data_IF_139818838474
#
_entry.id   IF_139818838474
#
_cell.length_a   1.000
_cell.length_b   1.000
_cell.length_c   1.000
_cell.angle_alpha   90.00
_cell.angle_beta   90.00
_cell.angle_gamma   90.00
#
_symmetry.space_group_name_H-M   'P 1'
#
loop_
_entity.id
_entity.type
_entity.pdbx_description
1 polymer ?
#
# COMPACT_ATOMS: atom_id res chain seq x y z
N UNK A 1 -14.33 -12.20 17.67
CA UNK A 1 -13.64 -11.62 16.57
C UNK A 1 -14.79 -11.57 15.29
N UNK A 2 -15.07 -10.46 14.81
CA UNK A 2 -16.31 -10.40 13.78
C UNK A 2 -16.40 -10.91 13.10
N UNK A 3 -15.49 -12.21 12.61
CA UNK A 3 -15.72 -12.63 11.52
C UNK A 3 -14.86 -12.34 9.84
N UNK A 4 -14.20 -11.06 10.18
CA UNK A 4 -13.54 -10.24 9.45
C UNK A 4 -12.30 -10.82 8.92
N UNK A 5 -11.57 -10.65 7.93
CA UNK A 5 -10.56 -11.21 7.54
C UNK A 5 -9.47 -9.90 8.36
N UNK A 6 -8.81 -9.94 8.92
CA UNK A 6 -7.79 -9.35 9.47
C UNK A 6 -6.20 -9.57 8.64
N UNK A 7 -5.60 -8.45 7.61
CA UNK A 7 -4.52 -7.97 7.46
C UNK A 7 -3.39 -7.39 8.39
N UNK A 8 -2.13 -7.65 8.54
CA UNK A 8 -1.20 -6.58 9.02
C UNK A 8 -0.36 -6.58 8.20
N UNK A 9 -0.17 -4.88 7.95
CA UNK A 9 0.40 -4.43 7.30
C UNK A 9 2.07 -3.65 7.66
N UNK A 10 3.13 -3.92 7.94
CA UNK A 10 4.14 -2.79 8.56
C UNK A 10 4.45 -1.36 7.89
N UNK A 11 3.77 -0.88 7.12
CA UNK A 11 3.81 0.12 6.46
C UNK A 11 2.83 0.91 7.16
N UNK A 12 1.96 0.52 7.88
CA UNK A 12 0.87 1.35 8.85
C UNK A 12 1.86 1.80 10.05
N UNK A 13 1.56 3.03 10.47
CA UNK A 13 2.33 3.33 11.72
C UNK A 13 1.57 3.36 12.28
N UNK A 14 2.33 2.95 13.56
CA UNK A 14 2.03 2.39 15.03
C UNK A 14 1.67 3.17 16.23
N UNK A 15 1.99 5.08 16.00
CA UNK A 15 2.01 5.69 16.91
C UNK A 15 1.39 6.81 16.46
N UNK A 16 0.34 6.76 16.01
CA UNK A 16 -0.45 7.91 15.66
C UNK A 16 -1.89 8.48 16.81
N UNK A 17 -0.98 8.20 18.06
CA UNK A 17 -2.04 8.61 19.72
C UNK A 17 -1.00 9.88 19.56
N UNK A 18 -1.98 10.55 20.80
CA UNK A 18 -1.45 11.85 21.57
C UNK A 18 -0.28 11.40 22.44
N UNK A 19 0.00 9.86 22.51
CA UNK A 19 0.92 10.11 23.23
C UNK A 19 1.84 8.73 22.73
N UNK A 20 1.42 8.27 21.29
CA UNK A 20 2.61 7.32 20.64
C UNK A 20 2.27 6.31 20.64
N UNK A 21 1.21 5.84 21.51
CA UNK A 21 0.64 4.56 22.18
C UNK A 21 -0.60 3.46 21.29
N UNK A 22 -0.95 4.18 19.72
CA UNK A 22 -1.47 3.90 19.39
C UNK A 22 -1.82 3.46 17.65
N UNK A 23 -2.05 2.43 17.75
CA UNK A 23 -2.10 1.73 16.30
C UNK A 23 -3.05 1.56 15.33
N UNK A 24 -3.34 2.18 14.67
CA UNK A 24 -4.60 2.54 13.88
C UNK A 24 -5.15 1.30 13.02
N UNK A 25 -6.61 1.52 13.07
CA UNK A 25 -6.85 0.14 12.26
C UNK A 25 -7.94 0.70 11.16
N UNK A 26 -7.74 0.52 10.04
CA UNK A 26 -8.65 0.66 8.95
C UNK A 26 -9.50 -0.78 8.84
N UNK A 27 -10.91 -0.34 8.74
CA UNK A 27 -12.30 -0.96 8.30
C UNK A 27 -12.74 -0.85 6.65
N UNK A 28 -12.54 -2.15 5.76
CA UNK A 28 -13.14 -1.52 4.42
C UNK A 28 -13.69 -2.45 3.88
N UNK A 29 -14.96 -2.30 2.74
CA UNK A 29 -14.95 -3.11 2.12
C UNK A 29 -14.03 -3.36 1.00
N UNK A 30 -13.48 -4.40 0.93
CA UNK A 30 -12.71 -4.96 -0.38
C UNK A 30 -12.55 -4.51 -1.17
N UNK A 31 -14.14 -5.17 -1.26
CA UNK A 31 -14.79 -4.89 -3.26
C UNK A 31 -15.14 -3.55 -3.50
N UNK A 32 -14.91 -2.65 -3.32
CA UNK A 32 -14.89 -1.36 -3.20
C UNK A 32 -13.90 -0.73 -3.77
N UNK A 33 -12.80 -0.83 -3.68
CA UNK A 33 -11.13 -0.70 -3.64
C UNK A 33 -10.78 -1.80 -5.05
N UNK A 34 -10.87 -0.80 -5.90
CA UNK A 34 -10.12 -1.38 -7.30
C UNK A 34 -8.29 -1.04 -7.67
N UNK A 35 -8.06 -1.93 -7.82
CA UNK A 35 -6.70 -1.97 -8.01
C UNK A 35 -6.07 -2.00 -9.26
N UNK A 36 -5.62 -1.30 -10.28
CA UNK A 36 -4.92 -1.67 -11.81
C UNK A 36 -3.82 -1.59 -11.71
N UNK A 37 -3.19 -2.86 -12.12
CA UNK A 37 -1.82 -3.12 -12.52
C UNK A 37 -1.73 -3.61 -14.20
N UNK A 38 -0.25 -3.37 -14.82
CA UNK A 38 -0.08 -3.85 -15.71
C UNK A 38 0.87 -4.84 -15.39
N UNK A 39 1.25 -6.03 -16.57
CA UNK A 39 2.17 -6.80 -15.90
C UNK A 39 3.55 -6.32 -16.04
N UNK A 40 3.96 -6.34 -15.53
CA UNK A 40 5.80 -6.38 -15.33
C UNK A 40 6.24 -6.12 -16.96
N UNK A 41 7.04 -5.18 -17.18
CA UNK A 41 7.70 -5.43 -18.93
C UNK A 41 9.11 -5.01 -18.27
N UNK A 42 10.09 -5.94 -18.71
CA UNK A 42 11.28 -5.72 -18.56
C UNK A 42 12.25 -4.87 -20.15
N UNK A 43 12.88 -4.07 -20.37
CA UNK A 43 13.48 -3.78 -21.53
C UNK A 43 14.77 -3.45 -21.50
N UNK A 44 15.40 -4.14 -22.41
CA UNK A 44 17.27 -3.98 -22.63
C UNK A 44 17.56 -2.63 -23.46
N UNK A 45 18.06 -2.16 -22.98
CA UNK A 45 18.57 -0.51 -23.68
C UNK A 45 19.68 -0.62 -23.87
N UNK A 46 20.45 -1.34 -24.97
CA UNK A 46 21.86 -1.39 -25.24
C UNK A 46 22.63 -0.50 -25.74
N UNK A 47 21.86 0.79 -25.78
CA UNK A 47 22.96 1.80 -26.39
C UNK A 47 22.95 3.16 -25.35
N UNK A 48 22.92 2.63 -24.20
CA UNK A 48 23.26 3.91 -22.71
C UNK A 48 24.29 4.61 -22.48
N UNK A 49 25.06 4.74 -23.22
CA UNK A 49 26.34 5.76 -23.58
C UNK A 49 27.82 4.96 -24.38
N UNK A 50 28.07 5.30 -25.80
CA UNK A 50 28.90 4.56 -26.37
C UNK A 50 30.38 4.77 -25.64
N UNK A 51 30.73 5.48 -25.03
CA UNK A 51 31.69 5.90 -24.50
C UNK A 51 32.01 4.67 -23.06
N UNK A 52 31.08 4.53 -22.17
CA UNK A 52 30.78 3.61 -21.33
C UNK A 52 31.18 1.84 -21.45
N UNK A 53 30.62 1.30 -22.48
CA UNK A 53 30.34 -0.02 -22.48
C UNK A 53 29.07 -0.85 -21.59
N UNK A 54 27.97 -0.04 -21.15
CA UNK A 54 26.95 -0.39 -20.12
C UNK A 54 25.82 -0.50 -21.36
N UNK A 55 24.80 -1.82 -20.34
CA UNK A 55 23.80 -2.00 -20.78
C UNK A 55 22.44 -1.40 -19.81
N UNK A 56 21.35 -1.34 -20.01
CA UNK A 56 20.52 -0.57 -18.83
C UNK A 56 19.05 -1.53 -18.94
N UNK A 57 19.57 -1.88 -18.18
CA UNK A 57 18.45 -3.10 -17.61
C UNK A 57 16.64 -2.54 -17.23
N UNK A 58 15.65 -1.78 -17.79
CA UNK A 58 14.90 -1.36 -17.07
C UNK A 58 13.55 -2.35 -16.81
N UNK A 59 13.42 -2.29 -15.27
CA UNK A 59 12.05 -3.24 -15.27
C UNK A 59 10.84 -1.80 -14.90
N UNK A 60 9.44 -2.15 -15.76
CA UNK A 60 8.95 -0.67 -15.31
C UNK A 60 7.05 -1.97 -15.37
N UNK A 61 6.06 -1.43 -14.79
CA UNK A 61 4.95 -1.49 -14.47
C UNK A 61 4.33 -0.25 -14.31
N UNK A 62 2.93 -0.24 -14.86
CA UNK A 62 2.15 0.70 -14.24
C UNK A 62 1.16 0.66 -13.20
N UNK A 63 0.78 1.03 -12.25
CA UNK A 63 -0.23 0.75 -10.99
C UNK A 63 -1.17 2.30 -10.97
N UNK A 64 -2.14 1.65 -10.88
CA UNK A 64 -3.29 2.62 -10.62
C UNK A 64 -4.28 2.42 -9.33
N UNK A 65 -4.72 3.26 -8.57
CA UNK A 65 -5.50 3.00 -7.57
C UNK A 65 -6.41 3.87 -7.32
N UNK A 66 -7.79 3.02 -6.67
CA UNK A 66 -8.96 3.97 -7.20
C UNK A 66 -9.53 3.71 -5.44
N UNK A 67 -10.02 4.24 -4.85
CA UNK A 67 -10.53 4.17 -3.39
C UNK A 67 -11.43 5.17 -3.32
N UNK A 68 -11.44 6.03 -3.53
CA UNK A 68 -12.37 7.16 -3.50
C UNK A 68 -13.51 7.36 -4.20
N UNK A 69 -13.95 6.39 -4.98
CA UNK A 69 -15.08 6.07 -5.62
C UNK A 69 -16.44 5.78 -4.79
N UNK A 70 -16.59 5.21 -3.24
CA UNK A 70 -17.28 4.99 -2.06
C UNK A 70 -16.18 5.47 -1.07
N UNK A 71 -16.47 6.92 -0.83
CA UNK A 71 -15.17 7.36 0.20
C UNK A 71 -16.08 6.83 1.77
N UNK A 72 -17.44 6.45 2.15
CA UNK A 72 -17.95 5.76 3.08
C UNK A 72 -17.63 4.30 3.20
N UNK A 73 -16.41 4.29 2.25
CA UNK A 73 -16.63 2.78 2.40
C UNK A 73 -15.30 1.93 3.32
N UNK A 74 -14.15 2.83 3.54
CA UNK A 74 -13.34 2.94 4.31
C UNK A 74 -13.19 3.74 5.59
N UNK A 75 -13.15 3.25 7.11
CA UNK A 75 -12.96 3.97 7.91
C UNK A 75 -12.08 3.74 8.89
N UNK A 76 -11.20 4.86 8.82
CA UNK A 76 -10.43 4.85 10.17
C UNK A 76 -10.74 4.98 11.60
N UNK A 77 -10.71 3.87 12.32
CA UNK A 77 -10.62 3.81 13.69
C UNK A 77 -9.48 4.08 14.70
N UNK A 78 -9.62 5.33 15.53
CA UNK A 78 -8.47 6.10 16.10
C UNK A 78 -9.00 5.87 17.42
N UNK A 79 -8.07 6.42 18.24
CA UNK A 79 -8.39 6.62 20.00
C UNK A 79 -8.65 5.12 20.50
N UNK A 80 -7.53 4.39 20.12
CA UNK A 80 -7.46 3.20 20.96
C UNK A 80 -6.48 3.54 21.96
N UNK A 81 -6.98 2.43 23.14
CA UNK A 81 -6.78 2.87 24.52
C UNK A 81 -5.49 1.47 24.38
N UNK A 82 -4.15 1.50 25.15
CA UNK A 82 -3.10 0.42 25.10
C UNK A 82 -3.90 -0.98 25.99
N UNK A 83 -3.94 -2.64 25.10
CA UNK A 83 -4.42 -3.52 26.20
C UNK A 83 -3.79 -3.48 27.51
N UNK A 84 -4.27 -3.72 28.53
CA UNK A 84 -3.78 -4.05 29.61
C UNK A 84 -3.95 -5.59 29.76
N UNK A 85 -3.25 -6.14 29.27
CA UNK A 85 -3.19 -7.94 29.65
C UNK A 85 -2.64 -8.05 31.03
#
# INVERSE_FOLDING_TARGET
>A
MQGLPVVTEPNIETNLGASGDEDPVYVLRASDVVLWESGIKARVLPETRAETLTVLLQLYGYLAFSAARYPQSVVEITGLGAPTF
#
